data_IF_463392285632
#
_entry.id   IF_463392285632
#
_cell.length_a   1.000
_cell.length_b   1.000
_cell.length_c   1.000
_cell.angle_alpha   90.00
_cell.angle_beta   90.00
_cell.angle_gamma   90.00
#
_symmetry.space_group_name_H-M   'P 1'
#
loop_
_entity.id
_entity.type
_entity.pdbx_description
1 polymer ?
#
# COMPACT_ATOMS: atom_id res chain seq x y z
N UNK A 1 14.25 -13.12 12.95
CA UNK A 1 13.21 -13.69 12.72
C UNK A 1 12.78 -12.62 12.11
N UNK A 2 12.17 -13.42 10.85
CA UNK A 2 11.04 -12.36 9.49
C UNK A 2 9.28 -12.86 9.75
N UNK A 3 8.31 -12.22 9.74
CA UNK A 3 7.44 -12.19 9.69
C UNK A 3 6.99 -11.81 8.30
N UNK A 4 5.77 -12.74 7.73
CA UNK A 4 4.98 -12.10 6.32
C UNK A 4 3.47 -12.24 6.38
N UNK A 5 3.08 -10.94 6.03
CA UNK A 5 1.64 -11.16 5.99
C UNK A 5 1.01 -11.87 4.70
N UNK A 6 -0.16 -12.24 4.99
CA UNK A 6 -0.85 -12.64 3.38
C UNK A 6 -2.17 -13.06 3.32
N UNK A 7 -2.90 -12.80 2.15
CA UNK A 7 -4.22 -12.71 2.34
C UNK A 7 -4.20 -13.32 0.74
N UNK A 8 -5.47 -13.90 0.33
CA UNK A 8 -5.81 -14.68 -0.66
C UNK A 8 -6.02 -13.30 -1.32
N UNK A 9 -6.04 -13.57 -2.78
CA UNK A 9 -5.44 -12.41 -3.78
C UNK A 9 -6.82 -11.07 -3.80
N UNK A 10 -8.17 -12.43 -4.09
CA UNK A 10 -9.23 -11.87 -4.15
C UNK A 10 -9.44 -10.43 -3.14
N UNK A 11 -9.78 -11.27 -1.71
CA UNK A 11 -9.78 -10.16 -0.70
C UNK A 11 -8.65 -8.59 -0.73
N UNK A 12 -7.40 -9.48 -0.85
CA UNK A 12 -6.01 -8.14 -0.96
C UNK A 12 -6.72 -7.37 -2.09
N UNK A 13 -7.18 -7.68 -3.21
CA UNK A 13 -7.16 -6.86 -4.41
C UNK A 13 -8.66 -5.83 -3.73
N UNK A 14 -9.73 -6.08 -3.26
CA UNK A 14 -10.97 -5.81 -2.92
C UNK A 14 -10.58 -4.53 -1.82
N UNK A 15 -9.66 -5.13 -0.85
CA UNK A 15 -9.12 -4.38 0.19
C UNK A 15 -8.50 -3.49 -0.10
N UNK A 16 -7.50 -3.26 -1.37
CA UNK A 16 -7.04 -2.01 -1.94
C UNK A 16 -7.81 -1.10 -2.50
N UNK A 17 -8.54 -1.66 -3.48
CA UNK A 17 -9.37 -0.88 -4.35
C UNK A 17 -10.64 0.30 -3.29
N UNK A 18 -10.68 -0.39 -2.04
CA UNK A 18 -11.93 0.14 -1.46
C UNK A 18 -11.13 1.41 -0.31
N UNK A 19 -9.26 0.83 -0.13
CA UNK A 19 -8.85 2.02 0.52
C UNK A 19 -8.60 3.27 -0.43
N UNK A 20 -8.28 2.95 -1.78
CA UNK A 20 -7.97 3.96 -2.68
C UNK A 20 -9.26 4.75 -2.79
N UNK A 21 -10.31 4.14 -2.83
CA UNK A 21 -11.45 4.76 -2.86
C UNK A 21 -11.68 5.56 -1.80
N UNK A 22 -11.60 5.43 -0.84
CA UNK A 22 -11.33 5.85 0.77
C UNK A 22 -10.52 7.26 0.64
N UNK A 23 -8.82 6.89 0.42
CA UNK A 23 -7.97 7.87 0.38
C UNK A 23 -8.19 9.05 -0.63
N UNK A 24 -9.00 9.09 -1.94
CA UNK A 24 -9.64 10.08 -2.59
C UNK A 24 -11.06 10.76 -2.05
N UNK A 25 -11.98 9.86 -1.38
CA UNK A 25 -12.93 10.31 -0.62
C UNK A 25 -12.82 11.21 0.84
N UNK A 26 -11.49 11.08 1.18
CA UNK A 26 -11.05 11.70 2.36
C UNK A 26 -10.19 12.93 2.28
N UNK A 27 -10.47 13.03 0.68
CA UNK A 27 -9.32 14.77 0.36
C UNK A 27 -7.57 14.63 -0.17
N UNK A 28 -7.24 13.36 -0.79
CA UNK A 28 -5.95 13.04 -1.45
C UNK A 28 -5.68 14.29 -2.75
N UNK A 29 -6.98 15.17 -3.62
CA UNK A 29 -6.44 15.71 -4.32
C UNK A 29 -6.32 17.03 -3.83
N UNK A 30 -7.25 17.74 -2.47
CA UNK A 30 -7.07 18.55 -2.02
C UNK A 30 -5.31 19.00 -1.51
N UNK A 31 -5.53 18.09 -0.85
CA UNK A 31 -4.08 17.71 -0.06
C UNK A 31 -2.67 17.63 -1.40
N UNK A 32 -2.98 17.04 -2.32
CA UNK A 32 -1.68 17.16 -3.35
C UNK A 32 -1.84 18.84 -3.89
N UNK A 33 -3.22 19.64 -3.66
CA UNK A 33 -3.13 20.47 -4.21
C UNK A 33 -2.68 21.82 -3.21
N UNK A 34 -2.84 21.66 -2.05
CA UNK A 34 -2.31 22.51 -0.96
C UNK A 34 -0.60 22.36 -0.43
N UNK A 35 0.00 20.97 -1.35
CA UNK A 35 1.53 20.70 -1.17
C UNK A 35 1.83 21.94 -2.51
N UNK A 36 1.30 21.89 -3.45
CA UNK A 36 1.61 22.50 -5.06
C UNK A 36 1.33 24.43 -4.66
N UNK A 37 0.25 24.88 -3.78
CA UNK A 37 0.34 25.58 -3.29
C UNK A 37 1.32 25.81 -2.26
N UNK A 38 1.79 25.20 -1.86
CA UNK A 38 3.42 25.40 -0.63
C UNK A 38 4.47 25.76 -1.56
N UNK A 39 4.85 25.54 -2.81
CA UNK A 39 5.92 25.73 -3.83
C UNK A 39 6.44 24.38 -3.48
N UNK A 40 5.97 23.07 -3.03
CA UNK A 40 6.46 21.60 -3.48
C UNK A 40 6.81 21.23 -5.14
N UNK A 41 7.91 21.46 -5.65
CA UNK A 41 7.96 21.13 -7.46
C UNK A 41 7.41 19.89 -7.75
N UNK A 42 6.26 20.12 -8.65
CA UNK A 42 5.67 18.72 -9.04
C UNK A 42 6.71 17.76 -9.30
N UNK A 43 8.07 17.64 -9.97
CA UNK A 43 9.28 16.57 -10.05
C UNK A 43 9.51 15.88 -8.56
N UNK A 44 8.93 16.55 -7.33
CA UNK A 44 9.42 15.72 -6.09
C UNK A 44 8.55 14.33 -5.54
N UNK A 45 9.50 14.11 -5.13
CA UNK A 45 9.42 12.45 -5.07
C UNK A 45 7.93 12.04 -4.37
N UNK A 46 7.35 12.86 -3.60
CA UNK A 46 6.36 12.37 -3.34
C UNK A 46 5.38 12.28 -4.30
N UNK A 47 5.09 13.19 -5.43
CA UNK A 47 4.43 13.48 -6.69
C UNK A 47 4.81 12.03 -7.68
N UNK A 48 5.74 11.06 -7.35
CA UNK A 48 5.44 9.86 -8.14
C UNK A 48 4.77 8.73 -7.02
N UNK A 49 3.96 9.10 -5.71
CA UNK A 49 3.98 8.01 -5.39
C UNK A 49 2.76 7.79 -5.70
N UNK A 50 1.79 6.63 -5.94
CA UNK A 50 0.52 5.97 -6.55
C UNK A 50 -0.36 6.76 -5.17
N UNK A 51 -1.39 7.29 -6.17
CA UNK A 51 -2.05 8.11 -6.02
C UNK A 51 -1.72 9.46 -5.90
N UNK A 52 -1.13 10.16 -5.47
CA UNK A 52 -0.65 11.60 -5.84
C UNK A 52 -0.12 11.75 -7.26
N UNK A 53 0.65 10.60 -7.92
CA UNK A 53 1.00 11.04 -9.20
C UNK A 53 -0.41 10.97 -10.15
N UNK A 54 -1.53 10.31 -9.56
CA UNK A 54 -2.92 10.46 -10.39
C UNK A 54 -3.64 11.69 -9.97
N UNK A 55 -3.59 12.03 -9.01
CA UNK A 55 -4.17 13.22 -7.66
C UNK A 55 -3.63 14.45 -8.84
N UNK A 56 -2.37 14.55 -8.86
CA UNK A 56 -2.11 15.65 -9.49
C UNK A 56 -2.29 15.38 -11.17
N UNK A 57 -2.46 14.38 -12.20
CA UNK A 57 -3.27 14.66 -13.47
C UNK A 57 -4.42 15.07 -13.36
N UNK A 58 -5.31 14.72 -12.20
CA UNK A 58 -6.68 15.52 -12.19
C UNK A 58 -6.74 17.10 -11.82
N UNK A 59 -5.71 17.30 -11.07
CA UNK A 59 -5.74 19.10 -10.77
C UNK A 59 -4.90 19.70 -12.08
N UNK A 60 -4.69 18.77 -12.98
CA UNK A 60 -4.17 19.59 -14.30
C UNK A 60 -5.28 19.23 -15.35
N UNK A 61 -6.07 18.69 -15.06
CA UNK A 61 -7.09 18.50 -16.00
C UNK A 61 -6.95 17.48 -17.17
N UNK A 62 -5.76 16.56 -16.72
CA UNK A 62 -5.72 15.65 -17.74
C UNK A 62 -6.07 14.59 -17.73
N UNK A 63 -6.44 14.01 -16.52
CA UNK A 63 -7.65 12.71 -16.75
C UNK A 63 -8.64 13.30 -15.32
N UNK A 64 -10.11 12.36 -15.72
CA UNK A 64 -10.92 12.97 -14.81
C UNK A 64 -10.78 11.87 -13.24
N UNK A 65 -11.32 12.58 -12.63
CA UNK A 65 -11.27 11.34 -10.96
C UNK A 65 -11.42 9.97 -11.33
N UNK A 66 -12.49 9.95 -11.90
CA UNK A 66 -12.70 8.09 -11.91
C UNK A 66 -11.94 7.44 -12.40
N UNK A 67 -11.00 8.38 -13.51
CA UNK A 67 -9.85 7.39 -14.26
C UNK A 67 -8.96 7.50 -13.37
N UNK A 68 -8.40 8.41 -12.65
CA UNK A 68 -7.49 8.71 -11.29
C UNK A 68 -7.60 7.64 -10.35
N UNK A 69 -8.73 7.05 -9.97
CA UNK A 69 -9.20 6.44 -9.03
C UNK A 69 -9.10 5.01 -9.57
N UNK A 70 -9.23 4.53 -10.84
CA UNK A 70 -9.12 3.57 -11.02
C UNK A 70 -7.85 2.71 -11.37
N UNK A 71 -6.72 4.14 -11.84
CA UNK A 71 -5.68 3.69 -11.97
C UNK A 71 -4.78 3.38 -10.72
N UNK A 72 -4.79 3.93 -10.15
CA UNK A 72 -4.59 4.45 -8.60
C UNK A 72 -4.40 2.96 -7.90
N UNK A 73 -5.80 2.35 -8.04
CA UNK A 73 -6.16 0.71 -7.66
C UNK A 73 -5.56 -0.25 -8.58
N UNK A 74 -5.01 -0.05 -10.00
CA UNK A 74 -4.82 -0.92 -10.61
C UNK A 74 -3.35 -0.62 -10.41
N UNK A 75 -2.64 -0.23 -10.22
CA UNK A 75 -1.25 0.75 -10.10
C UNK A 75 -0.87 -0.42 -8.35
N UNK A 76 -1.82 0.07 -7.65
CA UNK A 76 -1.27 -0.32 -6.04
C UNK A 76 -1.58 -1.90 -6.18
N UNK A 77 -3.05 -2.36 -7.15
CA UNK A 77 -2.63 -4.25 -7.46
C UNK A 77 -1.52 -4.64 -7.41
N UNK A 78 -0.63 -3.83 -8.48
CA UNK A 78 0.42 -4.34 -8.97
C UNK A 78 1.55 -4.08 -8.76
N UNK A 79 1.25 -3.47 -7.60
CA UNK A 79 2.66 -2.95 -6.40
C UNK A 79 2.81 -3.85 -5.81
N UNK A 80 1.72 -4.48 -5.11
CA UNK A 80 1.43 -5.32 -3.90
C UNK A 80 1.61 -6.78 -4.30
N UNK A 81 1.41 -6.98 -5.93
CA UNK A 81 1.97 -8.51 -6.56
C UNK A 81 3.48 -8.30 -6.79
N UNK A 82 4.22 -7.22 -7.06
CA UNK A 82 5.22 -7.44 -6.89
C UNK A 82 5.94 -7.58 -5.50
N UNK A 83 5.40 -6.56 -4.86
CA UNK A 83 5.99 -6.94 -2.77
C UNK A 83 5.85 -8.69 -2.89
N UNK A 84 4.57 -8.72 -3.26
CA UNK A 84 4.39 -10.65 -2.32
C UNK A 84 5.67 -11.39 -3.58
N UNK A 85 5.92 -11.03 -4.92
CA UNK A 85 6.93 -11.72 -5.42
C UNK A 85 8.76 -11.42 -4.99
N UNK A 86 8.60 -10.36 -4.21
CA UNK A 86 9.90 -10.28 -4.06
C UNK A 86 10.01 -10.87 -2.41
N UNK A 87 9.03 -10.91 -1.70
CA UNK A 87 8.93 -11.40 -0.57
C UNK A 87 9.03 -12.94 -0.45
N UNK A 88 8.39 -13.61 -1.73
CA UNK A 88 8.26 -15.10 -1.60
C UNK A 88 10.19 -15.17 -2.15
N UNK A 89 10.86 -14.76 -2.47
CA UNK A 89 12.53 -14.92 -2.91
C UNK A 89 12.90 -14.71 -1.51
N UNK A 90 12.72 -14.48 -0.84
CA UNK A 90 13.30 -14.02 0.56
C UNK A 90 13.28 -15.24 1.47
N UNK A 91 14.31 -16.38 1.90
CA UNK A 91 14.61 -17.41 2.79
C UNK A 91 13.90 -16.63 4.38
N UNK A 92 13.77 -17.24 5.33
CA UNK A 92 12.99 -17.36 6.87
C UNK A 92 11.65 -16.53 6.60
N UNK A 93 11.38 -15.98 5.76
CA UNK A 93 9.66 -15.82 6.03
C UNK A 93 8.95 -16.58 6.59
N UNK A 94 8.24 -16.08 8.20
CA UNK A 94 6.86 -17.16 8.30
C UNK A 94 5.68 -16.13 7.88
N UNK A 95 4.79 -17.00 7.51
CA UNK A 95 3.66 -16.59 7.04
C UNK A 95 2.40 -16.88 7.62
N UNK A 96 1.64 -15.80 7.92
CA UNK A 96 0.72 -15.71 8.09
C UNK A 96 -0.53 -15.15 7.55
N UNK A 97 -2.07 -15.26 7.78
CA UNK A 97 -3.07 -14.99 7.40
C UNK A 97 -3.18 -13.26 8.69
N UNK A 98 -3.31 -12.26 8.19
CA UNK A 98 -3.71 -11.41 9.12
C UNK A 98 -4.56 -11.63 10.39
N UNK A 99 -5.43 -12.53 9.97
CA UNK A 99 -6.37 -12.70 10.99
C UNK A 99 -5.96 -13.64 12.09
N UNK A 100 -4.54 -14.31 11.51
CA UNK A 100 -4.15 -14.93 13.11
C UNK A 100 -3.04 -14.63 14.18
N UNK A 101 -3.87 -13.36 14.47
CA UNK A 101 -2.84 -12.35 15.72
C UNK A 101 -2.57 -13.40 16.91
N UNK A 102 -3.29 -14.41 17.64
CA UNK A 102 -2.59 -15.19 18.10
C UNK A 102 -1.71 -16.10 18.10
N UNK A 103 -1.60 -16.99 17.09
CA UNK A 103 -0.39 -17.63 16.69
C UNK A 103 0.70 -16.75 16.26
N UNK A 104 0.53 -15.53 15.40
CA UNK A 104 1.78 -14.62 15.43
C UNK A 104 1.73 -14.42 16.78
N UNK A 105 1.70 -14.20 17.70
CA UNK A 105 2.31 -13.57 19.71
C UNK A 105 2.75 -14.72 19.94
N UNK A 106 2.12 -15.48 19.99
CA UNK A 106 2.70 -17.06 20.00
C UNK A 106 4.10 -17.10 19.17
N UNK A 107 4.22 -17.64 18.40
CA UNK A 107 5.57 -17.53 17.74
C UNK A 107 6.43 -16.70 17.85
N UNK A 108 6.25 -15.41 18.04
CA UNK A 108 6.96 -14.68 18.16
C UNK A 108 7.70 -14.85 19.96
N UNK A 109 6.51 -14.93 20.97
CA UNK A 109 7.12 -15.54 22.13
C UNK A 109 7.81 -16.84 22.30
N UNK A 110 7.73 -17.50 21.78
CA UNK A 110 8.33 -19.01 21.22
C UNK A 110 10.10 -18.91 20.89
N UNK A 111 9.73 -17.87 19.84
CA UNK A 111 11.00 -17.74 19.27
C UNK A 111 11.68 -16.66 20.03
N UNK A 112 11.32 -15.70 20.99
CA UNK A 112 12.04 -15.04 22.41
C UNK A 112 12.61 -15.53 23.26
N UNK A 113 11.52 -16.76 23.94
CA UNK A 113 12.07 -17.30 25.03
C UNK A 113 13.56 -18.25 24.55
N UNK A 114 13.55 -18.72 23.28
CA UNK A 114 14.70 -19.71 22.53
C UNK A 114 16.18 -18.65 22.64
N UNK A 115 16.00 -17.36 22.37
CA UNK A 115 17.19 -16.53 22.77
C UNK A 115 17.86 -16.36 23.93
N UNK A 116 17.13 -16.27 25.33
CA UNK A 116 17.76 -15.95 26.34
C UNK A 116 18.51 -17.43 27.08
N UNK A 117 18.18 -18.90 26.30
CA UNK A 117 18.83 -19.93 27.13
C UNK A 117 20.55 -20.48 25.89
#
# INVERSE_FOLDING_TARGET
MKIGLKLKRKELYERIDKRVEKMFAAGLIDEVAQLLRRGIPEEAPPFKALGYKYALQVIRHQIPLEEAIRLTQRDTRHYAKRQLTWFRRMKGIHWFSPHQTAQIIEFIKNKWTSHEN
#
